data_IF_104228992065
#
_entry.id   IF_104228992065
#
_cell.length_a   1.000
_cell.length_b   1.000
_cell.length_c   1.000
_cell.angle_alpha   90.00
_cell.angle_beta   90.00
_cell.angle_gamma   90.00
#
_symmetry.space_group_name_H-M   'P 1'
#
loop_
_entity.id
_entity.type
_entity.pdbx_description
1 polymer ?
#
# COMPACT_ATOMS: atom_id res chain seq x y z
N UNK A 1 -4.55 3.47 28.41
CA UNK A 1 -5.65 4.05 26.99
C UNK A 1 -3.82 3.53 26.35
N UNK A 2 -3.58 3.02 25.29
CA UNK A 2 -2.61 2.82 24.13
C UNK A 2 -3.28 3.09 22.69
N UNK A 3 -2.65 3.78 22.09
CA UNK A 3 -2.92 4.15 20.77
C UNK A 3 -1.56 3.63 19.62
N UNK A 4 -2.08 2.80 19.11
CA UNK A 4 -0.88 2.10 18.30
C UNK A 4 -0.66 2.69 16.89
N UNK A 5 0.18 3.46 16.13
CA UNK A 5 0.52 4.04 15.42
C UNK A 5 1.66 3.36 13.97
N UNK A 6 1.67 2.18 14.41
CA UNK A 6 2.84 1.70 13.88
C UNK A 6 2.83 1.23 12.05
N UNK A 7 1.26 1.66 11.47
CA UNK A 7 1.74 1.15 10.38
C UNK A 7 1.25 -0.36 9.79
N UNK A 8 1.13 -0.26 8.49
CA UNK A 8 1.04 -1.88 7.79
C UNK A 8 2.50 -2.11 7.03
N UNK A 9 2.59 -1.30 6.86
CA UNK A 9 4.22 -1.34 5.56
C UNK A 9 5.23 -1.23 6.24
N UNK A 10 5.81 -1.52 7.40
CA UNK A 10 7.28 -1.83 8.25
C UNK A 10 8.04 -2.74 8.19
N UNK A 11 7.32 -4.10 7.48
CA UNK A 11 8.11 -5.86 7.86
C UNK A 11 8.37 -5.84 6.53
N UNK A 12 9.98 -6.03 6.07
CA UNK A 12 10.04 -6.32 4.58
C UNK A 12 9.61 -7.46 4.31
N UNK A 13 9.31 -7.91 2.81
CA UNK A 13 8.97 -9.31 2.65
C UNK A 13 9.89 -9.83 1.91
N UNK A 14 10.82 -10.64 2.13
CA UNK A 14 11.73 -10.62 0.89
C UNK A 14 11.43 -11.88 0.53
N UNK A 15 11.77 -12.35 -0.86
CA UNK A 15 11.32 -13.24 -1.98
C UNK A 15 11.80 -14.73 -1.10
N UNK A 16 10.82 -15.98 -1.47
CA UNK A 16 11.33 -17.10 -1.36
C UNK A 16 12.03 -17.97 -2.28
N UNK A 17 13.09 -17.25 -2.90
CA UNK A 17 14.00 -17.72 -3.70
C UNK A 17 15.07 -18.70 -3.41
N UNK A 18 15.40 -20.01 -3.77
CA UNK A 18 16.36 -20.73 -3.34
C UNK A 18 17.89 -19.86 -3.79
N UNK A 19 19.07 -20.56 -2.93
CA UNK A 19 20.15 -19.56 -3.10
C UNK A 19 20.38 -18.42 -2.36
N UNK A 20 19.57 -17.45 -2.08
CA UNK A 20 19.65 -16.15 -1.38
C UNK A 20 21.16 -16.09 -0.95
N UNK A 21 21.18 -17.07 0.25
CA UNK A 21 22.40 -16.79 0.30
C UNK A 21 24.06 -17.19 0.06
N UNK A 22 23.76 -17.65 -1.18
CA UNK A 22 24.70 -17.91 -1.84
C UNK A 22 25.37 -16.95 -2.53
N UNK A 23 24.33 -15.94 -2.48
CA UNK A 23 24.69 -14.80 -3.69
C UNK A 23 26.16 -13.81 -2.71
N UNK A 24 27.34 -14.02 -3.86
CA UNK A 24 28.45 -13.20 -2.77
C UNK A 24 28.24 -11.70 -3.55
N UNK A 25 27.66 -11.17 -4.17
CA UNK A 25 27.46 -9.54 -4.05
C UNK A 25 26.35 -8.80 -3.09
N UNK A 26 26.47 -7.62 -3.17
CA UNK A 26 26.02 -6.87 -2.11
C UNK A 26 24.31 -7.07 -2.60
N UNK A 27 23.65 -7.80 -0.98
CA UNK A 27 21.91 -7.57 -1.32
C UNK A 27 21.25 -6.70 -0.07
N UNK A 28 20.09 -6.02 -0.83
CA UNK A 28 19.35 -5.40 0.85
C UNK A 28 17.88 -5.20 -0.14
N UNK A 29 16.81 -5.14 0.92
CA UNK A 29 15.35 -4.96 0.49
C UNK A 29 15.49 -3.23 0.30
N UNK A 30 14.60 -2.99 -0.65
CA UNK A 30 14.70 -1.46 -0.68
C UNK A 30 13.94 -0.39 0.80
N UNK A 31 13.61 -1.14 1.84
CA UNK A 31 13.47 -0.29 2.82
C UNK A 31 14.23 -0.57 4.08
N UNK A 32 15.06 -0.85 3.54
CA UNK A 32 16.80 -1.50 4.16
C UNK A 32 17.93 -0.75 3.41
N UNK A 33 17.17 0.71 3.00
CA UNK A 33 18.52 0.73 2.30
C UNK A 33 20.32 0.92 2.78
N UNK A 34 20.84 0.21 1.36
CA UNK A 34 22.30 0.50 2.21
C UNK A 34 23.18 1.60 1.88
N UNK A 35 23.09 2.41 2.06
CA UNK A 35 23.40 3.82 1.74
C UNK A 35 25.39 4.12 2.00
N UNK A 36 25.36 3.12 2.43
CA UNK A 36 27.42 2.92 2.37
C UNK A 36 27.93 2.31 1.22
N UNK A 37 26.80 1.68 0.41
CA UNK A 37 27.22 0.56 -0.54
C UNK A 37 26.77 1.87 -1.94
N UNK A 38 27.86 1.94 -3.44
CA UNK A 38 28.07 2.60 -4.26
C UNK A 38 27.37 1.92 -5.22
N UNK A 39 26.54 2.05 -6.40
CA UNK A 39 26.08 1.42 -7.28
C UNK A 39 26.36 1.84 -8.50
N UNK A 40 27.72 2.76 -8.47
CA UNK A 40 28.33 3.32 -9.80
C UNK A 40 29.02 2.42 -10.35
N UNK A 41 28.74 2.26 -11.80
CA UNK A 41 29.21 1.87 -12.85
C UNK A 41 28.74 0.06 -12.24
N UNK A 42 27.82 -0.08 -11.39
CA UNK A 42 27.92 -1.55 -11.40
C UNK A 42 26.82 -1.80 -11.65
N UNK A 43 26.61 -3.85 -11.60
CA UNK A 43 25.60 -4.68 -12.57
C UNK A 43 24.86 -4.65 -11.49
N UNK A 44 23.49 -4.29 -11.73
CA UNK A 44 22.48 -4.17 -10.62
C UNK A 44 21.27 -4.78 -11.05
N UNK A 45 20.69 -5.67 -10.32
CA UNK A 45 19.17 -6.67 -10.19
C UNK A 45 18.26 -6.06 -9.42
N UNK A 46 17.30 -5.31 -9.36
CA UNK A 46 15.85 -5.06 -9.34
C UNK A 46 14.54 -5.94 -9.32
N UNK A 47 14.56 -6.83 -8.19
CA UNK A 47 13.67 -7.88 -8.12
C UNK A 47 12.33 -6.72 -7.37
N UNK A 48 11.31 -7.35 -8.50
CA UNK A 48 9.83 -6.16 -8.28
C UNK A 48 10.02 -5.55 -8.82
N UNK A 49 8.78 -4.57 -9.37
CA UNK A 49 8.27 -3.22 -10.09
C UNK A 49 7.34 -2.72 -9.48
N UNK A 50 7.02 -2.63 -7.66
CA UNK A 50 6.22 -1.89 -7.03
C UNK A 50 6.31 -0.66 -7.24
N UNK A 51 5.05 0.10 -6.50
CA UNK A 51 5.70 1.82 -6.15
C UNK A 51 6.99 1.99 -5.41
N UNK A 52 7.42 1.28 -4.94
CA UNK A 52 9.00 1.51 -4.23
C UNK A 52 9.83 1.49 -5.93
N UNK A 53 9.89 0.18 -6.43
CA UNK A 53 10.84 0.34 -7.75
C UNK A 53 10.52 1.48 -8.78
N UNK A 54 9.38 1.95 -8.91
CA UNK A 54 9.04 3.11 -10.08
C UNK A 54 9.78 4.23 -9.26
N UNK A 55 9.93 4.35 -7.89
CA UNK A 55 10.63 5.09 -7.59
C UNK A 55 12.14 5.76 -7.70
N UNK A 56 12.57 4.57 -6.81
CA UNK A 56 14.39 3.98 -7.56
C UNK A 56 14.60 3.89 -8.26
N UNK A 57 13.83 2.84 -9.19
CA UNK A 57 14.82 2.28 -10.59
C UNK A 57 15.57 3.48 -11.79
N UNK A 58 14.69 4.70 -11.69
CA UNK A 58 15.14 5.65 -12.82
C UNK A 58 16.68 6.49 -12.08
N UNK A 59 16.81 6.77 -10.76
CA UNK A 59 17.91 6.83 -10.24
C UNK A 59 19.09 6.01 -10.03
N UNK A 60 18.52 4.35 -9.91
CA UNK A 60 19.71 3.34 -10.11
C UNK A 60 20.33 3.41 -11.98
N UNK A 61 19.54 3.34 -12.78
CA UNK A 61 19.57 3.17 -13.96
C UNK A 61 20.35 4.39 -14.48
N UNK A 62 20.59 5.51 -13.63
CA UNK A 62 21.62 6.90 -14.20
C UNK A 62 22.92 6.29 -13.77
N UNK A 63 22.74 5.51 -12.34
CA UNK A 63 24.55 5.17 -11.79
C UNK A 63 24.91 4.03 -12.67
N UNK A 64 24.23 2.80 -12.86
CA UNK A 64 24.63 1.52 -12.54
C UNK A 64 25.06 1.52 -14.33
N UNK A 65 26.46 0.83 -14.33
CA UNK A 65 26.84 0.32 -15.83
C UNK A 65 25.23 -0.51 -16.53
N UNK A 66 24.63 -1.34 -15.97
CA UNK A 66 23.44 -2.25 -16.33
C UNK A 66 22.90 -2.49 -15.14
N UNK A 67 21.50 -2.07 -15.55
CA UNK A 67 20.47 -2.46 -14.57
C UNK A 67 19.35 -3.45 -15.23
N UNK A 68 19.34 -4.58 -14.50
CA UNK A 68 18.16 -5.55 -14.67
C UNK A 68 17.10 -5.68 -13.76
N UNK A 69 16.23 -5.21 -14.51
CA UNK A 69 14.76 -4.96 -13.79
C UNK A 69 13.80 -6.33 -14.15
N UNK A 70 13.71 -6.83 -13.31
CA UNK A 70 12.95 -8.53 -13.09
C UNK A 70 11.43 -7.87 -12.44
N UNK A 71 10.67 -8.25 -13.38
CA UNK A 71 9.09 -8.61 -13.57
C UNK A 71 8.39 -9.19 -13.60
N UNK A 72 8.09 -10.11 -12.48
CA UNK A 72 6.66 -11.12 -12.54
C UNK A 72 5.38 -10.79 -13.58
N UNK A 73 4.87 -9.88 -13.06
CA UNK A 73 3.73 -9.31 -13.56
C UNK A 73 3.48 -7.94 -13.95
N UNK A 74 3.34 -7.06 -14.84
CA UNK A 74 3.49 -5.47 -15.10
C UNK A 74 2.30 -5.07 -14.05
N UNK A 75 2.11 -3.68 -13.96
CA UNK A 75 2.14 -3.12 -12.96
C UNK A 75 0.88 -1.52 -14.00
N UNK A 76 -0.49 -1.68 -13.52
CA UNK A 76 -1.36 -0.34 -14.11
C UNK A 76 -0.06 1.30 -13.89
N UNK A 77 0.52 1.59 -14.17
CA UNK A 77 0.62 3.13 -14.18
C UNK A 77 -0.03 4.36 -14.87
N UNK A 78 -0.05 5.20 -14.53
CA UNK A 78 -0.44 6.59 -14.34
C UNK A 78 0.77 7.61 -14.34
N UNK A 79 0.29 8.75 -15.00
CA UNK A 79 1.03 9.55 -15.04
C UNK A 79 0.88 10.30 -13.56
N UNK A 80 2.00 10.96 -12.86
CA UNK A 80 2.17 12.00 -11.66
C UNK A 80 1.97 13.26 -11.90
N UNK A 81 0.70 13.60 -11.36
CA UNK A 81 0.74 15.19 -11.26
C UNK A 81 1.18 16.28 -10.60
N UNK A 82 2.65 16.18 -10.87
CA UNK A 82 3.92 16.66 -10.15
C UNK A 82 4.02 17.97 -10.50
N UNK A 83 3.81 18.94 -11.14
CA UNK A 83 3.76 19.83 -11.72
C UNK A 83 4.19 20.76 -10.73
N UNK A 84 5.32 21.93 -10.79
CA UNK A 84 5.71 22.75 -9.46
C UNK A 84 5.19 24.03 -9.83
N UNK A 85 4.79 24.68 -8.86
CA UNK A 85 3.87 26.13 -8.59
C UNK A 85 4.51 26.81 -9.38
N UNK A 86 4.33 27.64 -10.09
CA UNK A 86 5.10 28.97 -10.71
C UNK A 86 5.02 30.01 -9.58
N UNK A 87 6.06 30.75 -9.70
CA UNK A 87 5.68 31.90 -8.76
C UNK A 87 4.53 32.85 -8.37
N UNK A 88 3.44 33.04 -9.42
CA UNK A 88 2.82 33.87 -9.13
C UNK A 88 1.51 32.52 -8.45
N UNK A 89 1.36 31.58 -8.48
CA UNK A 89 0.74 30.44 -8.05
C UNK A 89 1.08 30.54 -6.19
N UNK A 90 2.48 30.38 -6.06
CA UNK A 90 3.06 30.36 -5.08
C UNK A 90 2.69 31.83 -4.10
N UNK A 91 2.45 33.16 -4.45
CA UNK A 91 2.17 34.50 -4.38
C UNK A 91 0.98 34.31 -4.19
N UNK A 92 -0.13 33.47 -4.86
CA UNK A 92 -1.56 33.33 -4.18
C UNK A 92 -1.53 32.42 -3.28
N UNK A 93 -1.33 31.37 -3.45
CA UNK A 93 -1.21 30.28 -2.07
C UNK A 93 -0.65 31.12 -0.71
N UNK A 94 0.08 32.21 -0.67
CA UNK A 94 0.95 33.10 0.66
C UNK A 94 -0.27 34.07 0.84
N UNK A 95 -0.63 34.40 0.13
CA UNK A 95 -1.34 35.79 -0.10
C UNK A 95 -2.88 35.82 0.16
N UNK A 96 -3.50 34.92 -0.57
CA UNK A 96 -4.86 34.75 -0.70
C UNK A 96 -5.44 33.30 0.19
N UNK A 97 -6.28 34.01 1.69
CA UNK A 97 -6.67 32.94 2.69
C UNK A 97 -7.75 32.30 2.18
N UNK A 98 -7.45 30.81 2.47
CA UNK A 98 -8.49 29.65 2.05
C UNK A 98 -7.75 29.35 0.63
N UNK A 99 -7.08 29.90 0.06
CA UNK A 99 -7.09 28.86 -1.62
C UNK A 99 -5.98 27.59 -1.41
N UNK A 100 -5.02 27.77 -0.46
CA UNK A 100 -4.49 26.60 -0.30
C UNK A 100 -5.67 25.19 0.17
N UNK A 101 -6.57 25.70 1.02
CA UNK A 101 -7.87 24.73 1.62
C UNK A 101 -8.65 24.47 0.26
N UNK A 102 -8.97 25.47 -0.36
CA UNK A 102 -9.74 25.27 -1.66
C UNK A 102 -9.03 24.70 -2.63
N UNK A 103 -7.32 24.52 -2.86
CA UNK A 103 -6.86 23.70 -3.76
C UNK A 103 -6.84 22.10 -3.27
N UNK A 104 -6.40 21.88 -1.83
CA UNK A 104 -6.47 20.87 -0.81
C UNK A 104 -7.94 20.08 -1.26
N UNK A 105 -9.12 21.00 -1.22
CA UNK A 105 -10.40 20.24 -1.34
C UNK A 105 -10.73 19.88 -2.64
N UNK A 106 -10.51 20.43 -3.61
CA UNK A 106 -10.60 20.06 -4.81
C UNK A 106 -9.56 18.70 -5.20
N UNK A 107 -8.71 18.77 -4.78
CA UNK A 107 -7.89 17.13 -4.95
C UNK A 107 -8.87 16.20 -4.32
N UNK A 108 -8.88 16.41 -3.30
CA UNK A 108 -9.73 15.69 -2.32
C UNK A 108 -10.98 15.09 -3.60
N UNK A 109 -11.69 15.58 -3.47
CA UNK A 109 -13.14 15.68 -4.38
C UNK A 109 -12.65 14.93 -5.75
N UNK A 110 -11.56 15.35 -6.31
CA UNK A 110 -11.32 15.09 -7.49
C UNK A 110 -10.94 13.75 -7.76
N UNK A 111 -9.97 13.23 -6.52
CA UNK A 111 -9.61 11.53 -6.11
C UNK A 111 -10.91 10.96 -6.01
N UNK A 112 -11.77 11.37 -4.66
CA UNK A 112 -13.47 10.81 -4.76
C UNK A 112 -14.13 9.92 -5.66
N UNK A 113 -14.10 11.41 -6.55
CA UNK A 113 -15.46 10.92 -7.94
C UNK A 113 -14.73 10.21 -8.96
N UNK A 114 -13.46 10.63 -9.09
CA UNK A 114 -12.80 9.36 -9.79
C UNK A 114 -11.99 8.20 -9.84
N UNK A 115 -11.31 8.19 -8.67
CA UNK A 115 -10.67 6.85 -8.67
C UNK A 115 -11.28 6.22 -7.59
N UNK A 116 -12.44 6.72 -6.78
CA UNK A 116 -13.40 5.52 -5.85
C UNK A 116 -14.24 5.08 -6.80
N UNK A 117 -14.61 5.58 -7.84
CA UNK A 117 -16.07 4.88 -9.10
C UNK A 117 -14.91 3.66 -9.54
N UNK A 118 -13.47 3.53 -9.87
CA UNK A 118 -12.57 2.94 -10.52
C UNK A 118 -12.51 1.70 -9.67
N UNK A 119 -11.95 1.90 -8.07
CA UNK A 119 -12.02 0.66 -7.33
C UNK A 119 -13.10 -0.02 -7.68
N UNK A 120 -14.57 0.38 -7.30
CA UNK A 120 -16.17 0.23 -7.06
C UNK A 120 -16.36 -0.48 -8.90
N UNK A 121 -15.40 -0.49 -9.67
CA UNK A 121 -16.17 -1.14 -10.63
C UNK A 121 -17.15 -0.39 -11.40
N UNK A 122 -16.93 0.90 -11.14
CA UNK A 122 -17.99 2.18 -11.70
C UNK A 122 -17.17 2.73 -13.11
N UNK A 123 -18.30 3.64 -13.28
CA UNK A 123 -18.01 4.73 -14.68
C UNK A 123 -16.51 4.73 -14.72
N UNK A 124 -15.45 5.05 -14.54
CA UNK A 124 -14.52 5.54 -14.36
C UNK A 124 -13.47 4.11 -14.44
N UNK A 125 -13.62 2.80 -14.12
CA UNK A 125 -12.71 2.20 -14.74
C UNK A 125 -12.31 1.77 -16.47
N UNK A 126 -12.74 2.37 -17.52
CA UNK A 126 -12.02 1.98 -18.45
C UNK A 126 -11.71 3.80 -18.51
N UNK A 127 -11.83 4.45 -18.05
CA UNK A 127 -10.97 5.72 -18.07
C UNK A 127 -9.90 5.32 -17.72
N UNK A 128 -9.44 5.47 -16.40
CA UNK A 128 -8.44 4.47 -15.48
C UNK A 128 -7.57 4.12 -16.48
N UNK A 129 -8.03 2.86 -17.39
CA UNK A 129 -7.36 2.14 -18.62
C UNK A 129 -7.06 2.78 -19.72
N UNK A 130 -8.08 3.75 -20.28
CA UNK A 130 -7.30 4.23 -21.52
C UNK A 130 -6.00 5.23 -21.07
N UNK A 131 -6.13 5.92 -19.96
CA UNK A 131 -5.42 6.67 -18.99
C UNK A 131 -3.95 6.71 -19.00
N UNK A 132 -3.96 5.04 -18.41
CA UNK A 132 -2.99 4.23 -18.04
C UNK A 132 -2.14 3.89 -19.58
N UNK A 133 -3.41 3.10 -20.72
CA UNK A 133 -2.26 2.48 -22.07
C UNK A 133 -1.94 4.00 -22.35
N UNK A 134 -2.42 5.47 -22.59
CA UNK A 134 -1.58 6.34 -23.27
C UNK A 134 -0.48 6.63 -22.72
N UNK A 135 -0.55 6.72 -21.34
CA UNK A 135 1.15 6.80 -20.79
C UNK A 135 2.06 6.14 -20.96
N UNK A 136 1.40 4.40 -21.69
CA UNK A 136 2.21 3.32 -21.43
C UNK A 136 2.77 3.78 -23.01
N UNK A 137 1.72 3.67 -23.94
CA UNK A 137 2.06 4.36 -24.98
C UNK A 137 3.17 5.77 -25.66
N UNK A 138 3.16 6.48 -24.86
CA UNK A 138 3.61 7.96 -25.14
C UNK A 138 5.19 7.93 -24.63
N UNK A 139 5.14 7.30 -23.90
CA UNK A 139 6.35 6.89 -22.94
C UNK A 139 7.11 5.90 -23.69
N UNK A 140 6.75 4.75 -23.94
CA UNK A 140 7.46 3.34 -24.42
C UNK A 140 7.07 3.29 -26.08
N UNK A 141 8.20 3.75 -27.23
CA UNK A 141 7.80 3.61 -28.09
C UNK A 141 8.03 2.09 -28.91
N UNK A 142 8.93 1.46 -28.39
CA UNK A 142 8.88 -0.01 -28.69
C UNK A 142 8.46 -0.96 -28.24
N UNK A 143 7.38 -1.41 -29.33
CA UNK A 143 5.96 -2.32 -29.06
C UNK A 143 6.40 -3.42 -28.60
N UNK A 144 7.44 -4.05 -29.01
CA UNK A 144 7.65 -5.44 -27.64
C UNK A 144 7.90 -5.18 -26.22
N UNK A 145 8.43 -4.31 -26.08
CA UNK A 145 8.67 -3.88 -24.60
C UNK A 145 7.34 -3.16 -23.93
N UNK A 146 6.59 -2.57 -24.90
CA UNK A 146 4.96 -1.81 -24.59
C UNK A 146 4.33 -3.31 -24.09
N UNK A 147 4.20 -4.37 -24.88
CA UNK A 147 3.12 -5.66 -24.83
C UNK A 147 4.20 -6.40 -23.43
N UNK A 148 4.78 -6.07 -22.93
CA UNK A 148 5.95 -6.85 -21.84
C UNK A 148 5.07 -6.03 -20.59
N UNK A 149 5.38 -4.51 -21.23
CA UNK A 149 4.72 -3.93 -19.71
C UNK A 149 3.37 -3.65 -19.59
N UNK A 150 2.03 -4.26 -20.47
CA UNK A 150 0.74 -4.65 -20.06
C UNK A 150 0.51 -4.62 -19.23
N UNK A 151 -0.64 -4.97 -18.68
CA UNK A 151 -0.98 -5.53 -17.67
C UNK A 151 -2.39 -6.11 -18.12
N UNK A 152 -2.51 -7.46 -17.70
CA UNK A 152 -3.76 -8.94 -18.60
C UNK A 152 -4.78 -8.82 -17.09
N UNK A 153 -4.80 -7.89 -16.04
CA UNK A 153 -5.38 -7.53 -15.11
C UNK A 153 -6.69 -6.30 -14.82
N UNK A 154 -7.59 -6.60 -14.43
CA UNK A 154 -8.16 -5.12 -13.81
C UNK A 154 -7.27 -4.14 -13.21
N UNK A 155 -7.51 -2.90 -13.96
CA UNK A 155 -7.33 -1.62 -13.07
C UNK A 155 -7.55 -1.72 -11.67
N UNK A 156 -6.94 -1.51 -10.79
CA UNK A 156 -7.23 -1.18 -9.32
C UNK A 156 -7.01 -2.70 -8.34
N UNK A 157 -6.77 -3.53 -9.24
CA UNK A 157 -6.67 -4.64 -8.33
C UNK A 157 -5.61 -4.86 -7.85
N UNK A 158 -4.56 -4.26 -8.02
CA UNK A 158 -3.15 -4.54 -7.20
C UNK A 158 -3.53 -2.66 -7.55
N UNK A 159 -2.05 -2.00 -6.57
CA UNK A 159 -2.64 -0.37 -6.47
C UNK A 159 -2.12 -0.22 -7.72
N UNK A 160 -3.18 0.60 -8.74
CA UNK A 160 -1.78 1.29 -9.15
C UNK A 160 -1.22 2.77 -9.17
N UNK A 161 -0.04 2.11 -9.89
CA UNK A 161 1.29 3.22 -9.75
C UNK A 161 1.12 4.60 -10.08
N UNK A 162 1.51 5.27 -9.67
CA UNK A 162 1.66 6.94 -10.13
C UNK A 162 2.61 7.25 -10.31
N UNK A 163 3.70 7.55 -11.11
CA UNK A 163 4.66 7.98 -12.03
C UNK A 163 4.72 8.47 -13.48
N UNK A 164 5.36 9.04 -13.39
CA UNK A 164 5.94 9.76 -14.55
C UNK A 164 7.56 9.35 -15.09
N UNK A 165 8.79 8.89 -14.26
CA UNK A 165 10.12 8.38 -14.64
C UNK A 165 10.36 7.38 -14.55
N UNK A 166 9.19 5.84 -14.21
CA UNK A 166 9.44 4.54 -14.63
C UNK A 166 10.01 4.24 -15.95
N UNK A 167 8.85 4.33 -16.70
CA UNK A 167 9.27 3.68 -18.21
C UNK A 167 10.02 4.49 -18.91
N UNK A 168 9.99 5.90 -18.59
CA UNK A 168 11.31 6.17 -19.31
C UNK A 168 12.34 5.52 -18.93
N UNK A 169 12.77 5.12 -17.95
CA UNK A 169 14.16 4.45 -17.20
C UNK A 169 14.21 3.21 -17.96
N UNK A 170 12.88 2.57 -18.17
CA UNK A 170 13.16 1.21 -18.90
C UNK A 170 13.72 1.25 -20.40
N UNK A 171 13.62 2.45 -21.06
CA UNK A 171 13.76 2.76 -22.28
C UNK A 171 14.62 2.84 -22.59
N UNK A 172 16.03 3.16 -21.48
CA UNK A 172 17.36 3.26 -21.60
C UNK A 172 17.89 2.33 -21.86
N UNK A 173 19.36 2.49 -22.66
CA UNK A 173 20.41 1.40 -23.67
C UNK A 173 20.36 0.52 -22.44
N UNK A 174 20.94 1.21 -21.21
CA UNK A 174 21.72 0.24 -19.90
C UNK A 174 20.37 -0.27 -18.87
N UNK A 175 19.67 -0.63 -19.30
CA UNK A 175 18.45 -1.09 -18.70
C UNK A 175 17.90 -2.20 -19.34
N UNK A 176 17.61 -3.41 -18.94
CA UNK A 176 16.83 -4.79 -19.40
C UNK A 176 16.06 -5.07 -18.10
N UNK A 177 14.35 -5.25 -19.16
CA UNK A 177 13.41 -5.65 -18.75
C UNK A 177 13.56 -7.16 -18.40
N UNK A 178 13.57 -8.24 -17.54
CA UNK A 178 13.67 -9.29 -17.51
C UNK A 178 12.32 -9.75 -16.95
N UNK A 179 11.73 -10.95 -17.45
CA UNK A 179 10.08 -11.47 -17.09
C UNK A 179 9.83 -12.91 -17.05
N UNK A 180 11.27 -13.39 -17.18
CA UNK A 180 11.80 -15.06 -17.25
C UNK A 180 11.31 -15.03 -15.45
N UNK A 181 11.43 -16.29 -15.51
CA UNK A 181 10.96 -16.76 -14.28
C UNK A 181 12.28 -17.08 -13.40
N UNK A 182 12.63 -16.46 -12.27
CA UNK A 182 13.86 -16.65 -11.48
C UNK A 182 13.82 -18.16 -10.49
N UNK A 183 14.43 -18.87 -11.11
CA UNK A 183 14.99 -20.31 -10.63
C UNK A 183 15.47 -20.08 -9.07
N UNK A 184 16.65 -19.16 -8.84
CA UNK A 184 17.62 -19.29 -8.11
C UNK A 184 18.50 -17.99 -8.31
N UNK A 185 19.43 -18.05 -6.58
CA UNK A 185 20.12 -17.46 -7.01
C UNK A 185 21.92 -17.67 -6.50
N UNK A 186 22.78 -17.69 -7.25
CA UNK A 186 24.09 -18.22 -7.79
C UNK A 186 24.83 -17.24 -7.10
N UNK A 187 26.49 -17.42 -7.03
CA UNK A 187 26.93 -16.32 -6.15
C UNK A 187 27.67 -15.54 -7.44
N UNK A 188 27.45 -15.38 -8.60
CA UNK A 188 27.66 -14.12 -9.66
C UNK A 188 26.39 -13.55 -9.81
N UNK A 189 25.40 -14.27 -9.55
CA UNK A 189 24.01 -13.16 -9.38
C UNK A 189 22.39 -14.26 -9.93
N UNK A 190 21.91 -14.01 -10.65
CA UNK A 190 20.10 -13.78 -10.94
C UNK A 190 19.97 -15.23 -11.92
N UNK A 191 19.93 -16.19 -11.59
CA UNK A 191 19.35 -17.43 -12.77
C UNK A 191 18.36 -17.58 -12.78
N UNK A 192 17.47 -17.17 -13.95
CA UNK A 192 16.34 -17.71 -14.55
C UNK A 192 16.44 -18.56 -15.65
N UNK A 193 15.00 -19.00 -16.18
CA UNK A 193 14.65 -20.55 -16.85
C UNK A 193 14.90 -19.74 -18.52
N UNK A 194 16.15 -18.57 -18.45
CA UNK A 194 16.35 -18.55 -19.54
C UNK A 194 18.06 -18.18 -19.49
N UNK A 195 18.62 -18.07 -18.71
CA UNK A 195 19.89 -17.83 -18.55
C UNK A 195 20.03 -17.38 -16.49
N UNK A 196 21.76 -16.91 -17.16
CA UNK A 196 22.34 -16.65 -15.74
C UNK A 196 22.44 -15.20 -15.79
N UNK A 197 21.96 -14.23 -15.26
CA UNK A 197 22.37 -12.14 -15.10
C UNK A 197 23.38 -12.26 -13.70
N UNK A 198 24.43 -12.29 -14.63
CA UNK A 198 25.44 -11.95 -13.42
C UNK A 198 25.30 -10.00 -13.10
N UNK A 199 25.47 -10.22 -12.11
CA UNK A 199 25.19 -8.85 -11.19
C UNK A 199 25.92 -8.34 -9.73
N UNK A 200 26.24 -7.42 -9.71
CA UNK A 200 27.34 -7.21 -8.38
C UNK A 200 26.25 -6.85 -7.07
N UNK A 201 24.99 -6.24 -7.51
CA UNK A 201 24.32 -5.79 -6.39
C UNK A 201 23.03 -6.33 -6.86
N UNK A 202 22.13 -7.18 -5.71
CA UNK A 202 20.56 -7.04 -6.05
C UNK A 202 19.94 -6.58 -4.75
N UNK A 203 18.84 -5.35 -5.13
CA UNK A 203 18.22 -5.00 -4.76
C UNK A 203 16.13 -5.40 -4.60
N UNK A 204 15.82 -6.06 -3.66
CA UNK A 204 14.75 -6.24 -3.53
C UNK A 204 13.36 -5.46 -2.88
N UNK A 205 12.78 -5.49 -4.24
CA UNK A 205 11.75 -4.31 -4.24
C UNK A 205 10.16 -5.05 -4.07
N UNK A 206 10.11 -6.29 -3.65
CA UNK A 206 8.97 -7.26 -3.06
C UNK A 206 8.62 -6.92 -1.85
N UNK A 207 8.23 -5.57 -1.49
CA UNK A 207 7.20 -5.16 -0.63
C UNK A 207 7.38 -5.51 0.50
N UNK A 208 6.24 -5.78 1.31
CA UNK A 208 5.69 -5.74 3.09
C UNK A 208 5.57 -7.01 3.01
N UNK A 209 5.00 -7.31 4.87
CA UNK A 209 4.12 -8.49 5.46
C UNK A 209 3.16 -7.53 5.87
N UNK A 210 2.62 -7.14 4.51
CA UNK A 210 1.56 -6.06 4.43
C UNK A 210 0.12 -6.55 5.65
N UNK A 211 -0.51 -7.64 5.82
CA UNK A 211 -1.13 -8.31 6.84
C UNK A 211 -1.31 -8.90 7.89
N UNK A 212 -0.23 -8.49 8.52
CA UNK A 212 0.90 -8.99 9.49
C UNK A 212 0.70 -7.55 10.71
N UNK A 213 -0.06 -7.23 11.04
CA UNK A 213 -0.49 -5.71 11.97
C UNK A 213 -0.25 -6.53 12.80
N UNK A 214 1.01 -5.44 14.01
CA UNK A 214 1.58 -4.80 15.22
C UNK A 214 2.81 -6.13 15.35
N UNK A 215 3.12 -7.21 14.21
CA UNK A 215 3.93 -8.02 14.71
C UNK A 215 5.79 -7.10 14.73
N UNK A 216 6.17 -7.71 15.74
CA UNK A 216 6.52 -8.69 16.10
C UNK A 216 5.97 -8.25 17.64
N UNK A 217 5.20 -7.44 18.11
CA UNK A 217 5.10 -7.08 19.40
C UNK A 217 3.55 -7.76 19.84
N UNK A 218 4.40 -8.23 21.14
CA UNK A 218 2.98 -9.42 21.66
C UNK A 218 2.30 -7.42 22.48
N UNK A 219 0.80 -7.87 22.43
CA UNK A 219 -0.03 -7.41 23.35
C UNK A 219 -1.37 -8.55 23.93
N UNK A 220 -1.81 -8.34 24.86
CA UNK A 220 -2.46 -8.87 25.75
C UNK A 220 -3.47 -8.40 26.20
N UNK A 221 -4.79 -8.91 26.00
CA UNK A 221 -5.97 -8.19 25.92
C UNK A 221 -6.10 -8.79 27.72
N UNK A 222 -7.78 -8.71 27.42
CA UNK A 222 -8.21 -9.32 28.94
C UNK A 222 -7.98 -10.57 29.03
N UNK A 223 -8.43 -11.29 29.86
CA UNK A 223 -7.81 -12.54 30.84
C UNK A 223 -6.78 -13.39 29.81
N UNK A 224 -5.65 -12.71 29.59
CA UNK A 224 -4.15 -13.04 28.84
C UNK A 224 -4.95 -13.56 27.23
N UNK A 225 -5.87 -13.45 26.97
CA UNK A 225 -5.77 -13.11 25.31
C UNK A 225 -4.54 -12.31 24.70
N UNK A 226 -4.10 -13.32 23.11
CA UNK A 226 -3.00 -12.65 22.67
C UNK A 226 -4.12 -12.21 21.53
N UNK A 227 -3.39 -10.82 20.87
CA UNK A 227 -4.11 -10.28 19.90
C UNK A 227 -3.45 -11.15 18.38
N UNK A 228 -2.37 -11.41 18.67
CA UNK A 228 -2.11 -12.53 17.74
C UNK A 228 -2.71 -13.79 17.08
N UNK A 229 -3.51 -14.18 18.65
CA UNK A 229 -4.23 -15.35 18.49
C UNK A 229 -5.82 -14.99 17.89
N UNK A 230 -5.66 -13.66 18.28
CA UNK A 230 -7.20 -13.55 18.11
C UNK A 230 -7.40 -13.57 16.49
N UNK A 231 -6.73 -12.34 16.03
CA UNK A 231 -5.68 -12.59 14.30
C UNK A 231 -5.51 -13.54 13.58
N UNK A 232 -5.22 -14.76 14.14
CA UNK A 232 -4.87 -15.77 13.35
C UNK A 232 -5.55 -15.95 12.13
N UNK A 233 -7.28 -15.78 11.60
CA UNK A 233 -7.29 -15.60 10.42
C UNK A 233 -7.60 -14.31 9.70
N UNK A 234 -6.89 -13.66 10.04
CA UNK A 234 -6.55 -12.04 9.68
C UNK A 234 -6.93 -11.24 10.78
N UNK A 235 -6.36 -10.08 10.50
CA UNK A 235 -6.46 -8.98 11.55
C UNK A 235 -7.98 -8.11 11.02
N UNK A 236 -8.93 -8.08 12.17
CA UNK A 236 -10.01 -7.31 12.32
C UNK A 236 -10.13 -6.12 13.20
N UNK A 237 -10.72 -4.82 13.29
CA UNK A 237 -10.74 -4.08 14.09
C UNK A 237 -12.14 -3.16 13.59
N UNK A 238 -13.24 -3.26 14.41
CA UNK A 238 -13.83 -2.14 14.59
C UNK A 238 -14.04 -0.72 14.19
N UNK A 239 -14.38 -0.28 13.02
CA UNK A 239 -13.93 1.08 12.00
C UNK A 239 -12.33 1.05 11.85
N UNK A 240 -11.21 -0.13 12.17
CA UNK A 240 -10.42 -0.43 12.17
C UNK A 240 -9.24 0.35 13.05
N UNK A 241 -10.19 0.53 13.90
CA UNK A 241 -9.79 1.46 15.20
C UNK A 241 -10.10 0.74 16.76
N UNK A 242 -10.61 0.04 17.04
CA UNK A 242 -10.89 -1.10 18.25
C UNK A 242 -11.26 -2.77 18.00
N UNK A 243 -10.42 -3.36 19.17
CA UNK A 243 -10.66 -4.52 18.75
C UNK A 243 -11.56 -5.01 20.41
N UNK A 244 -12.64 -6.23 20.25
CA UNK A 244 -12.83 -6.52 21.35
C UNK A 244 -11.62 -7.27 21.85
N UNK A 245 -12.06 -7.89 23.25
CA UNK A 245 -11.26 -8.24 24.30
C UNK A 245 -9.98 -7.21 24.86
N UNK A 246 -9.80 -6.11 23.65
CA UNK A 246 -8.65 -5.21 24.12
C UNK A 246 -9.15 -3.91 24.89
N UNK A 247 -9.87 -3.75 25.66
CA UNK A 247 -10.05 -2.54 26.27
C UNK A 247 -9.07 -1.44 26.16
N UNK A 248 -9.35 0.12 25.79
CA UNK A 248 -8.74 1.23 25.74
C UNK A 248 -7.42 0.98 24.93
N UNK A 249 -7.39 -0.17 23.72
CA UNK A 249 -6.57 -0.01 23.04
C UNK A 249 -7.33 0.45 21.70
N UNK A 250 -6.83 1.23 21.09
CA UNK A 250 -6.97 1.92 19.52
C UNK A 250 -5.71 1.79 18.82
N UNK A 251 -5.90 2.25 17.20
CA UNK A 251 -5.24 1.45 15.98
C UNK A 251 -5.88 2.97 15.22
N UNK A 252 -4.56 3.38 14.88
CA UNK A 252 -4.41 4.27 13.70
C UNK A 252 -3.56 3.26 12.77
N UNK A 253 -4.42 3.05 11.43
CA UNK A 253 -4.37 3.06 10.44
C UNK A 253 -4.29 1.80 10.17
N UNK A 254 -5.17 1.00 10.87
CA UNK A 254 -5.66 -0.10 11.53
C UNK A 254 -6.11 -1.06 10.36
N UNK A 255 -6.99 -2.56 10.45
CA UNK A 255 -7.42 -3.05 9.46
C UNK A 255 -8.26 -2.91 8.88
N UNK A 256 -8.69 -2.74 7.46
CA UNK A 256 -10.06 -2.33 6.82
C UNK A 256 -9.75 -0.66 6.54
N UNK A 257 -9.14 -0.21 6.48
CA UNK A 257 -8.66 1.28 6.72
C UNK A 257 -7.32 2.12 5.43
N UNK A 258 -6.52 1.14 4.67
CA UNK A 258 -5.89 1.40 3.52
C UNK A 258 -6.92 1.86 2.53
N UNK A 259 -6.43 2.80 1.93
CA UNK A 259 -6.85 3.99 0.44
C UNK A 259 -6.37 3.56 -0.54
N UNK A 260 -6.97 2.95 -1.81
CA UNK A 260 -6.71 3.03 -3.31
C UNK A 260 -6.82 4.11 -3.73
N UNK A 261 -7.40 5.29 -3.15
CA UNK A 261 -7.82 6.48 -4.24
C UNK A 261 -7.54 7.41 -3.71
N UNK A 262 -7.41 7.74 -2.06
CA UNK A 262 -7.03 8.80 -1.49
C UNK A 262 -5.99 9.01 -0.53
N UNK A 263 -6.36 9.94 0.47
CA UNK A 263 -5.22 10.20 1.81
C UNK A 263 -5.68 9.42 2.72
N UNK A 264 -4.78 8.53 3.16
CA UNK A 264 -4.37 7.79 3.96
C UNK A 264 -4.48 8.53 5.57
N UNK A 265 -3.51 9.85 5.74
CA UNK A 265 -3.64 10.96 6.35
C UNK A 265 -5.18 11.30 6.55
N UNK A 266 -6.07 11.74 5.86
CA UNK A 266 -7.34 12.11 5.88
C UNK A 266 -8.08 10.66 6.90
N UNK A 267 -7.81 9.34 6.85
CA UNK A 267 -8.25 8.52 7.14
C UNK A 267 -7.85 8.26 9.14
N UNK A 268 -6.84 8.56 8.95
CA UNK A 268 -6.14 8.58 10.46
C UNK A 268 -6.40 9.90 11.24
N UNK A 269 -6.38 11.11 10.65
CA UNK A 269 -7.46 12.57 11.03
C UNK A 269 -8.84 12.01 11.64
N UNK A 270 -9.65 11.06 10.57
CA UNK A 270 -10.55 10.42 11.20
C UNK A 270 -10.64 9.90 12.60
N UNK A 271 -9.73 8.86 12.87
CA UNK A 271 -9.78 8.00 13.64
C UNK A 271 -9.05 9.07 15.19
N UNK A 272 -8.03 9.59 14.96
CA UNK A 272 -7.30 10.64 16.29
C UNK A 272 -8.95 11.20 16.54
N UNK A 273 -9.87 12.01 15.74
CA UNK A 273 -10.90 12.73 16.15
C UNK A 273 -12.14 11.60 16.85
N UNK A 274 -12.56 10.46 16.53
CA UNK A 274 -12.86 9.36 17.14
C UNK A 274 -12.04 8.89 18.75
N UNK A 275 -10.98 9.05 18.32
CA UNK A 275 -10.11 8.25 19.77
C UNK A 275 -10.49 10.07 20.80
N UNK A 276 -10.41 11.11 20.57
CA UNK A 276 -10.54 11.93 21.30
C UNK A 276 -11.58 12.80 21.63
N UNK A 277 -12.71 11.70 20.63
CA UNK A 277 -14.43 11.88 21.54
C UNK A 277 -14.72 11.03 22.27
N UNK A 278 -13.75 10.04 22.43
CA UNK A 278 -14.31 8.97 23.49
C UNK A 278 -13.40 9.09 24.69
N UNK A 279 -12.86 10.11 24.85
CA UNK A 279 -11.56 10.67 25.99
C UNK A 279 -12.54 10.42 27.75
N UNK A 280 -13.45 11.84 27.29
CA UNK A 280 -14.03 12.19 28.30
C UNK A 280 -15.00 11.12 28.67
N UNK A 281 -15.55 10.06 27.79
CA UNK A 281 -16.42 8.94 28.72
C UNK A 281 -15.62 7.83 29.00
N UNK A 282 -13.76 7.70 28.66
CA UNK A 282 -13.32 7.23 29.53
C UNK A 282 -12.96 7.13 30.90
N UNK A 283 -12.75 8.80 31.10
CA UNK A 283 -12.63 9.51 32.29
C UNK A 283 -13.78 9.37 32.72
N UNK A 284 -14.78 9.67 32.97
CA UNK A 284 -15.82 9.22 33.35
C UNK A 284 -16.40 7.74 33.77
N UNK A 285 -16.75 6.96 33.04
CA UNK A 285 -17.15 5.41 33.31
C UNK A 285 -16.04 4.57 33.04
N UNK A 286 -14.64 4.92 33.21
CA UNK A 286 -13.84 3.42 32.86
C UNK A 286 -13.12 3.06 31.25
N UNK A 287 -12.55 2.03 31.51
CA UNK A 287 -12.37 1.48 30.24
C UNK A 287 -13.28 0.82 29.63
N UNK A 288 -12.84 0.87 27.90
CA UNK A 288 -14.37 0.39 26.94
C UNK A 288 -13.48 -0.42 25.85
N UNK A 289 -14.41 -1.03 25.37
CA UNK A 289 -14.12 -1.98 24.39
C UNK A 289 -15.54 -2.23 23.14
N UNK A 290 -14.99 -2.47 22.35
CA UNK A 290 -16.24 -2.62 21.15
C UNK A 290 -16.98 -4.21 21.83
N UNK A 291 -17.93 -4.25 21.24
CA UNK A 291 -19.47 -5.24 21.93
C UNK A 291 -18.51 -6.03 20.66
N UNK A 292 -18.34 -8.18 20.68
CA UNK A 292 -18.06 -8.83 19.95
C UNK A 292 -19.49 -9.04 18.90
N UNK A 293 -20.80 -8.76 19.30
CA UNK A 293 -21.20 -8.82 18.62
C UNK A 293 -21.35 -7.86 17.44
N UNK A 294 -21.31 -6.80 17.43
CA UNK A 294 -21.34 -5.36 16.71
C UNK A 294 -19.70 -5.67 16.27
N UNK A 295 -18.81 -6.33 16.58
CA UNK A 295 -17.63 -6.73 15.85
C UNK A 295 -17.83 -7.62 14.36
N UNK A 296 -18.65 -8.76 15.06
CA UNK A 296 -19.16 -9.73 14.07
C UNK A 296 -20.23 -9.06 12.76
N UNK A 297 -20.96 -8.42 12.95
CA UNK A 297 -22.07 -7.53 12.23
C UNK A 297 -20.95 -6.53 11.39
N UNK A 298 -19.84 -5.88 11.71
CA UNK A 298 -18.49 -5.02 10.99
C UNK A 298 -18.65 -5.98 10.00
N UNK A 299 -17.56 -7.07 10.33
CA UNK A 299 -16.72 -7.78 9.66
C UNK A 299 -18.21 -8.39 8.26
N UNK A 300 -19.10 -8.67 8.71
CA UNK A 300 -20.05 -9.39 7.51
C UNK A 300 -20.26 -8.09 6.58
N UNK A 301 -20.60 -6.60 7.17
CA UNK A 301 -20.86 -5.42 5.89
C UNK A 301 -19.54 -5.33 5.28
N UNK A 302 -18.50 -5.60 6.17
CA UNK A 302 -17.10 -5.23 5.24
C UNK A 302 -16.93 -6.31 3.92
N UNK A 303 -17.30 -7.55 4.43
CA UNK A 303 -17.01 -8.42 3.52
C UNK A 303 -17.72 -8.45 2.21
N UNK A 304 -19.24 -8.16 2.43
CA UNK A 304 -20.24 -8.04 1.87
C UNK A 304 -19.81 -6.41 0.81
N UNK A 305 -19.44 -5.46 1.21
CA UNK A 305 -18.74 -4.42 0.55
C UNK A 305 -17.54 -4.60 -0.39
N UNK A 306 -16.59 -5.73 0.30
CA UNK A 306 -15.29 -5.97 -0.38
C UNK A 306 -15.86 -6.84 -1.99
N UNK A 307 -17.16 -7.53 -1.52
CA UNK A 307 -17.55 -8.78 -2.74
C UNK A 307 -17.37 -7.23 -4.19
N UNK A 308 -17.77 -6.47 -3.85
CA UNK A 308 -18.49 -5.54 -4.84
C UNK A 308 -16.98 -4.66 -5.49
N UNK A 309 -16.16 -4.78 -4.71
CA UNK A 309 -14.49 -3.84 -5.48
C UNK A 309 -13.71 -4.77 -6.27
N UNK A 310 -13.31 -4.01 -6.80
CA UNK A 310 -12.14 -4.70 -7.98
C UNK A 310 -11.26 -5.93 -7.85
N UNK A 311 -10.62 -5.62 -6.10
CA UNK A 311 -10.12 -6.59 -5.24
C UNK A 311 -10.61 -7.99 -4.95
N UNK A 312 -11.80 -8.09 -5.41
CA UNK A 312 -12.52 -9.50 -5.14
C UNK A 312 -12.16 -10.46 -6.68
N UNK A 313 -11.32 -9.48 -7.82
CA UNK A 313 -11.14 -10.30 -8.60
C UNK A 313 -10.21 -11.14 -8.78
N UNK A 314 -10.12 -12.09 -9.75
CA UNK A 314 -8.67 -13.16 -9.39
C UNK A 314 -7.01 -12.57 -9.81
N UNK A 315 -6.69 -12.17 -9.00
CA UNK A 315 -5.33 -11.41 -8.80
C UNK A 315 -4.72 -11.58 -7.66
N UNK A 316 -3.48 -11.88 -7.86
CA UNK A 316 -2.43 -11.63 -6.55
C UNK A 316 -1.78 -10.47 -6.19
N UNK A 317 -2.61 -10.03 -5.02
CA UNK A 317 -2.63 -8.68 -4.58
C UNK A 317 -1.64 -8.67 -2.93
N UNK A 318 -1.08 -8.06 -2.89
CA UNK A 318 -0.16 -8.03 -0.79
C UNK A 318 -1.51 -7.13 0.17
N UNK A 319 -2.82 -6.83 -1.03
CA UNK A 319 -4.23 -6.52 0.01
C UNK A 319 -4.47 -8.24 0.73
N UNK A 320 -4.40 -9.88 -0.08
CA UNK A 320 -4.83 -10.55 0.43
C UNK A 320 -4.24 -11.42 1.32
N UNK A 321 -4.71 -11.84 2.54
CA UNK A 321 -3.78 -12.99 3.15
C UNK A 321 -3.47 -14.16 2.20
N UNK A 322 -3.04 -15.61 2.61
CA UNK A 322 -2.56 -16.68 1.89
C UNK A 322 -4.39 -17.19 1.60
N UNK A 323 -5.10 -16.87 2.25
CA UNK A 323 -6.67 -17.69 1.94
C UNK A 323 -7.30 -16.56 1.17
N UNK A 324 -6.88 -15.26 1.23
CA UNK A 324 -7.67 -14.21 -0.16
C UNK A 324 -8.33 -13.55 0.77
N UNK A 325 -8.42 -13.59 2.02
CA UNK A 325 -9.56 -12.07 2.65
C UNK A 325 -8.24 -11.27 2.52
N UNK A 326 -9.21 -10.06 2.32
CA UNK A 326 -8.84 -8.86 2.03
C UNK A 326 -8.86 -7.86 4.07
N UNK A 327 -7.66 -7.20 4.20
CA UNK A 327 -7.75 -7.04 5.78
C UNK A 327 -7.09 -6.00 5.63
N UNK A 328 -6.46 -5.47 4.83
CA UNK A 328 -5.75 -4.07 4.19
C UNK A 328 -6.90 -2.77 3.91
N UNK A 329 -7.91 -2.83 2.99
CA UNK A 329 -8.62 -1.70 2.25
C UNK A 329 -9.58 -1.70 3.03
N UNK A 330 -10.27 -0.14 2.82
CA UNK A 330 -11.19 0.17 3.09
C UNK A 330 -12.28 0.25 1.77
N UNK A 331 -13.59 -0.43 1.83
CA UNK A 331 -14.47 -0.46 0.42
C UNK A 331 -15.02 0.35 0.20
N UNK A 332 -15.05 1.61 0.90
CA UNK A 332 -15.92 2.93 0.68
C UNK A 332 -15.50 3.88 0.35
N UNK A 333 -16.11 4.92 0.10
CA UNK A 333 -15.62 6.00 -0.13
C UNK A 333 -15.41 6.79 1.26
N UNK A 334 -14.29 7.80 1.24
CA UNK A 334 -13.73 8.49 2.80
C UNK A 334 -14.35 9.63 3.36
N UNK A 335 -15.74 9.88 3.00
CA UNK A 335 -16.87 10.66 3.04
C UNK A 335 -17.85 9.59 4.14
N UNK A 336 -18.16 8.56 3.71
CA UNK A 336 -18.55 7.54 4.96
C UNK A 336 -17.90 7.12 5.67
N UNK A 337 -16.58 7.17 5.61
CA UNK A 337 -15.63 6.78 6.74
C UNK A 337 -15.64 7.95 7.89
N UNK A 338 -15.64 8.96 7.65
CA UNK A 338 -15.43 10.20 8.40
C UNK A 338 -17.02 10.16 8.69
N UNK A 339 -18.05 10.10 8.61
CA UNK A 339 -19.95 9.93 9.18
C UNK A 339 -19.40 9.45 9.94
N UNK A 340 -18.76 7.69 9.99
CA UNK A 340 -18.91 6.41 10.71
C UNK A 340 -18.50 7.26 12.04
N UNK A 341 -16.79 7.73 11.66
CA UNK A 341 -15.95 8.14 12.85
C UNK A 341 -16.11 9.77 13.87
N UNK A 342 -16.83 10.05 12.99
CA UNK A 342 -17.69 11.75 13.35
C UNK A 342 -17.90 11.61 14.94
N UNK A 343 -18.46 10.54 15.42
CA UNK A 343 -19.06 10.56 17.21
C UNK A 343 -18.80 8.81 17.46
N UNK A 344 -18.20 8.21 18.55
CA UNK A 344 -18.31 7.27 18.98
C UNK A 344 -19.78 6.34 18.92
N UNK A 345 -20.41 5.21 18.20
CA UNK A 345 -21.36 4.74 18.80
C UNK A 345 -21.44 4.39 19.84
N UNK A 346 -22.22 4.82 20.80
CA UNK A 346 -21.90 4.39 22.11
C UNK A 346 -22.54 3.03 22.56
N UNK A 347 -23.84 2.69 21.46
CA UNK A 347 -24.22 1.38 22.16
C UNK A 347 -23.26 0.22 21.23
N UNK A 348 -22.38 0.78 20.12
CA UNK A 348 -21.26 -0.26 20.14
C UNK A 348 -20.13 -0.79 20.96
N UNK A 349 -19.94 -0.06 22.40
CA UNK A 349 -18.53 0.41 23.11
C UNK A 349 -19.40 -0.38 24.36
N UNK A 350 -19.25 -1.58 25.35
CA UNK A 350 -19.34 -1.47 26.79
C UNK A 350 -17.91 -1.02 27.22
N UNK A 351 -18.45 -0.64 28.42
CA UNK A 351 -17.72 0.02 30.06
C UNK A 351 -17.10 -1.67 30.43
N UNK A 352 -15.74 -1.57 30.59
CA UNK A 352 -15.46 -3.00 31.22
C UNK A 352 -15.06 -2.95 32.50
N UNK A 353 -15.76 -3.75 33.48
CA UNK A 353 -15.79 -3.30 35.28
C UNK A 353 -17.18 -2.82 35.46
N UNK A 354 -18.35 -2.65 34.58
CA UNK A 354 -19.45 -2.01 35.16
C UNK A 354 -20.32 -3.38 35.22
N UNK A 355 -20.53 -4.36 35.70
CA UNK A 355 -21.38 -5.64 36.11
C UNK A 355 -22.71 -4.87 37.14
#
# INVERSE_FOLDING_TARGET
MVVMGVGQLNRPRLPDIPGMADFDGVSFHSSRWNHAHDLTGGRVAVIGNGSSAAQFVPHVAEQAEHLYAFQRTPNWVIPKPDATFGPLTRLAFHYVPGLQRAYREWIYRYAEGTLYPALAQGWSVDLLRRRALAHLRDQVPDPELRARLTPDYPPGCKRVVIDSSFYPALTRPNVSLVTDKIVRMTPEGVQTTEGTYEVDTVIYATGFKSTEFLVPMRVVGREGRSLEERWKEGAEAYLGISVPDFPNLFLLYGPNTNLGHNSIIFMIECQVNHIMACLPHLAANGPIEVRPEVMAAWRRQLDAAMARMVWGAECQSWYKTADGRITNNWPGPTTLYRRLTSRPPWPAYRVVGAE
#
